data_IF_767890285199
#
_entry.id   IF_767890285199
#
_cell.length_a   1.000
_cell.length_b   1.000
_cell.length_c   1.000
_cell.angle_alpha   90.00
_cell.angle_beta   90.00
_cell.angle_gamma   90.00
#
_symmetry.space_group_name_H-M   'P 1'
#
loop_
_entity.id
_entity.type
_entity.pdbx_description
1 polymer ?
#
# COMPACT_ATOMS: atom_id res chain seq x y z
N UNK A 1 9.10 -4.67 5.19
CA UNK A 1 7.80 -4.48 5.14
C UNK A 1 7.46 -5.26 3.83
N UNK A 2 6.35 -5.64 3.69
CA UNK A 2 5.61 -5.80 2.62
C UNK A 2 4.51 -5.25 1.99
N UNK A 3 4.27 -4.84 0.83
CA UNK A 3 2.57 -4.38 0.07
C UNK A 3 2.81 -5.08 -0.97
N UNK A 4 1.22 -5.20 -0.93
CA UNK A 4 0.58 -6.51 -2.26
C UNK A 4 1.32 -5.16 -3.21
N UNK A 5 1.74 -5.96 -4.12
CA UNK A 5 2.44 -5.39 -5.65
C UNK A 5 1.34 -6.23 -6.74
N UNK A 6 0.40 -6.57 -6.81
CA UNK A 6 -0.08 -7.50 -7.53
C UNK A 6 -1.57 -7.05 -8.21
N UNK A 7 -1.99 -6.69 -9.24
CA UNK A 7 -3.14 -6.56 -9.79
C UNK A 7 -3.55 -5.03 -9.67
N UNK A 8 -1.93 -3.96 -9.22
CA UNK A 8 -2.35 -3.06 -9.87
C UNK A 8 -2.65 -1.70 -10.46
N UNK A 9 -3.38 -1.07 -10.82
CA UNK A 9 -4.00 -0.35 -12.18
C UNK A 9 -3.23 0.78 -12.26
N UNK A 10 -2.48 0.68 -13.33
CA UNK A 10 -1.44 1.31 -13.89
C UNK A 10 -1.72 2.22 -15.52
N UNK A 11 -1.13 2.75 -15.85
CA UNK A 11 -0.97 3.23 -16.97
C UNK A 11 -0.13 2.65 -17.97
N UNK A 12 -1.35 1.80 -19.04
CA UNK A 12 -0.29 1.55 -20.11
C UNK A 12 -0.25 2.69 -21.51
N UNK A 13 0.30 2.40 -22.62
CA UNK A 13 0.58 2.86 -23.54
C UNK A 13 0.20 2.33 -24.66
N UNK A 14 -0.09 2.88 -25.64
CA UNK A 14 -0.26 2.15 -27.05
C UNK A 14 -0.30 3.57 -28.16
N UNK A 15 1.00 3.87 -28.80
CA UNK A 15 1.39 5.06 -29.20
C UNK A 15 0.59 5.32 -30.52
N UNK A 16 0.14 4.10 -31.15
CA UNK A 16 -0.23 3.80 -32.44
C UNK A 16 -1.74 4.11 -32.09
N UNK A 17 -2.51 4.50 -31.35
CA UNK A 17 -3.99 4.23 -30.75
C UNK A 17 -4.50 5.69 -30.85
N UNK A 18 -5.46 6.03 -31.29
CA UNK A 18 -6.24 7.37 -30.91
C UNK A 18 -7.41 6.81 -30.34
N UNK A 19 -7.60 7.57 -28.84
CA UNK A 19 -8.35 7.52 -27.64
C UNK A 19 -8.02 6.32 -26.81
N UNK A 20 -6.73 5.81 -26.67
CA UNK A 20 -6.70 5.16 -25.44
C UNK A 20 -6.78 5.26 -24.29
N UNK A 21 -6.68 6.97 -23.90
CA UNK A 21 -6.95 6.83 -22.48
C UNK A 21 -8.44 7.08 -22.35
N UNK A 22 -9.27 6.77 -23.02
CA UNK A 22 -10.75 6.80 -22.82
C UNK A 22 -11.08 5.28 -23.71
N UNK A 23 -11.03 4.29 -23.16
CA UNK A 23 -11.21 2.96 -24.04
C UNK A 23 -12.61 2.53 -23.74
N UNK A 24 -13.78 2.20 -24.91
CA UNK A 24 -14.89 1.53 -24.81
C UNK A 24 -14.96 0.27 -23.72
N UNK A 25 -13.75 -0.24 -23.55
CA UNK A 25 -13.52 -1.58 -22.79
C UNK A 25 -13.14 -0.93 -21.69
N UNK A 26 -13.36 -1.20 -20.50
CA UNK A 26 -12.38 -0.92 -19.27
C UNK A 26 -11.79 -1.87 -18.58
N UNK A 27 -10.39 -2.15 -18.10
CA UNK A 27 -9.78 -3.07 -17.85
C UNK A 27 -10.24 -3.97 -16.80
N UNK A 28 -9.88 -5.08 -16.82
CA UNK A 28 -10.54 -5.96 -16.30
C UNK A 28 -9.38 -6.85 -15.30
N UNK A 29 -9.47 -7.17 -14.02
CA UNK A 29 -8.30 -7.79 -13.14
C UNK A 29 -8.53 -9.36 -13.46
N UNK A 30 -9.49 -9.85 -13.34
CA UNK A 30 -9.73 -11.22 -13.08
C UNK A 30 -9.86 -11.98 -14.48
N UNK A 31 -9.79 -10.84 -16.20
CA UNK A 31 -9.63 -11.65 -17.01
C UNK A 31 -8.35 -11.14 -17.88
N UNK A 32 -7.49 -10.44 -17.22
CA UNK A 32 -6.29 -9.37 -17.31
C UNK A 32 -6.34 -9.12 -18.77
N UNK A 33 -7.55 -8.35 -18.51
CA UNK A 33 -8.08 -7.77 -20.29
C UNK A 33 -7.68 -6.02 -19.66
N UNK A 34 -6.67 -5.49 -20.80
CA UNK A 34 -5.90 -4.64 -20.78
C UNK A 34 -7.20 -3.59 -21.12
N UNK A 35 -7.24 -2.54 -20.72
CA UNK A 35 -8.19 -1.11 -20.82
C UNK A 35 -7.66 -0.52 -22.00
N UNK A 36 -6.76 -0.65 -22.77
CA UNK A 36 -5.67 0.04 -23.78
C UNK A 36 -4.57 1.22 -22.95
N UNK A 37 -5.06 2.26 -22.43
CA UNK A 37 -4.70 2.89 -21.82
C UNK A 37 -4.11 3.09 -20.32
N UNK A 38 -5.09 1.69 -19.59
CA UNK A 38 -5.03 1.49 -17.79
C UNK A 38 -5.00 -0.23 -18.43
N UNK A 39 -3.62 -0.65 -17.57
CA UNK A 39 -3.69 -2.21 -17.72
C UNK A 39 -3.46 -2.60 -15.85
N UNK A 40 -3.74 -3.80 -15.61
CA UNK A 40 -3.21 -4.23 -14.43
C UNK A 40 -1.91 -4.29 -14.38
N UNK A 41 -0.97 -4.34 -13.65
CA UNK A 41 0.37 -4.74 -13.37
C UNK A 41 0.82 -5.32 -11.94
N UNK A 42 2.04 -6.07 -11.68
CA UNK A 42 1.69 -6.94 -11.12
C UNK A 42 3.89 -6.32 -10.83
N UNK A 43 4.63 -6.32 -9.57
CA UNK A 43 5.80 -6.34 -8.94
C UNK A 43 6.25 -5.54 -8.12
N UNK A 44 7.37 -5.91 -7.41
CA UNK A 44 7.88 -4.94 -6.36
C UNK A 44 8.24 -3.14 -7.00
N UNK A 45 7.86 -2.62 -8.27
CA UNK A 45 7.67 -1.42 -8.69
C UNK A 45 6.41 -0.81 -8.30
N UNK A 46 5.47 -1.62 -7.93
CA UNK A 46 3.61 -1.16 -7.73
C UNK A 46 3.50 -1.33 -6.32
N UNK A 47 4.33 -2.07 -5.79
CA UNK A 47 4.30 -1.86 -3.99
C UNK A 47 5.32 -0.48 -3.75
N UNK A 48 6.02 0.05 -4.43
CA UNK A 48 6.81 1.30 -3.83
C UNK A 48 5.60 2.36 -3.88
N UNK A 49 4.63 2.46 -5.37
CA UNK A 49 3.81 4.04 -4.62
C UNK A 49 2.66 3.88 -4.04
N UNK A 50 2.07 2.40 -3.31
CA UNK A 50 1.72 1.84 -2.49
C UNK A 50 2.23 2.57 -0.99
N UNK A 51 3.73 2.42 -0.72
CA UNK A 51 4.34 2.41 0.17
C UNK A 51 4.27 4.12 0.50
N UNK A 52 4.51 4.71 -0.88
CA UNK A 52 4.98 6.19 -0.58
C UNK A 52 3.28 6.66 -0.45
N UNK A 53 2.43 6.34 -0.50
CA UNK A 53 0.69 6.72 -0.48
C UNK A 53 0.45 6.43 0.83
N UNK A 54 0.95 5.14 1.74
CA UNK A 54 0.76 4.86 2.67
C UNK A 54 1.46 6.13 3.68
N UNK A 55 3.07 6.26 3.66
CA UNK A 55 3.71 7.07 4.60
C UNK A 55 2.97 8.72 3.99
N UNK A 56 2.56 9.23 3.06
CA UNK A 56 1.76 10.31 2.90
C UNK A 56 0.58 10.53 3.83
N UNK A 57 -0.21 9.88 3.99
CA UNK A 57 -1.62 9.57 4.92
C UNK A 57 -0.84 9.65 6.17
N UNK A 58 0.16 9.05 6.98
CA UNK A 58 1.11 8.63 7.98
C UNK A 58 1.27 10.30 8.38
N UNK A 59 1.78 11.01 7.78
CA UNK A 59 2.29 12.43 7.68
C UNK A 59 0.86 13.35 7.75
N UNK A 60 0.38 13.02 7.10
CA UNK A 60 -1.07 13.92 7.35
C UNK A 60 -2.18 13.73 8.62
N UNK A 61 -1.72 12.21 8.82
CA UNK A 61 -2.36 11.93 10.36
C UNK A 61 -1.74 13.22 11.43
N UNK A 62 -0.44 12.77 11.20
CA UNK A 62 0.15 13.77 12.54
C UNK A 62 0.06 15.18 12.15
N UNK A 63 -0.21 15.96 10.95
CA UNK A 63 0.06 17.19 10.73
C UNK A 63 -1.31 17.88 10.91
N UNK A 64 -2.58 17.08 10.85
CA UNK A 64 -4.15 17.40 11.31
C UNK A 64 -4.25 16.79 12.27
N UNK A 65 -3.15 16.61 13.24
CA UNK A 65 -3.03 16.33 14.72
C UNK A 65 -4.23 15.34 15.35
N UNK A 66 -4.54 14.55 14.60
CA UNK A 66 -4.99 13.09 15.02
C UNK A 66 -4.42 11.92 16.45
N UNK A 67 -3.32 12.02 16.50
CA UNK A 67 -2.66 11.98 17.52
C UNK A 67 -2.70 12.35 18.63
N UNK A 68 -2.93 12.20 20.03
CA UNK A 68 -2.84 10.70 20.39
C UNK A 68 -4.38 9.77 20.65
N UNK A 69 -5.64 10.80 19.86
CA UNK A 69 -6.64 10.06 20.12
C UNK A 69 -7.59 9.52 19.12
N UNK A 70 -6.96 10.24 17.62
CA UNK A 70 -7.56 9.41 16.27
C UNK A 70 -8.59 10.45 16.08
N UNK A 71 -8.94 11.62 16.53
CA UNK A 71 -9.53 12.68 16.21
C UNK A 71 -8.80 13.39 15.67
N UNK A 72 -9.78 14.29 15.06
CA UNK A 72 -8.95 15.45 13.90
C UNK A 72 -8.97 16.84 14.66
N UNK A 73 -7.25 17.24 14.96
CA UNK A 73 -7.70 18.52 15.39
C UNK A 73 -7.33 18.23 16.99
N UNK A 74 -8.07 17.23 17.56
CA UNK A 74 -7.93 16.85 19.08
C UNK A 74 -6.20 17.32 19.83
N UNK A 75 -5.47 16.42 19.35
CA UNK A 75 -3.85 15.75 19.41
C UNK A 75 -3.15 17.50 18.72
N UNK A 76 -1.94 17.62 19.24
CA UNK A 76 -0.69 18.58 18.62
C UNK A 76 -0.74 18.17 17.32
N UNK A 77 -0.83 19.12 15.90
CA UNK A 77 -0.34 19.20 14.90
C UNK A 77 1.33 19.13 15.39
N UNK A 78 1.68 18.34 14.55
CA UNK A 78 3.08 17.86 14.33
C UNK A 78 3.68 17.90 12.23
N UNK A 79 4.09 18.89 11.94
CA UNK A 79 4.25 19.92 10.92
C UNK A 79 5.73 18.86 10.27
N UNK A 80 6.52 18.70 10.99
CA UNK A 80 7.81 18.81 10.81
C UNK A 80 7.93 17.05 11.22
N UNK A 81 7.19 16.15 11.03
CA UNK A 81 7.23 14.24 10.63
C UNK A 81 8.44 13.73 10.42
N UNK A 82 9.29 13.39 11.07
CA UNK A 82 10.59 12.82 10.89
C UNK A 82 10.47 11.45 10.04
N UNK A 83 11.30 11.19 9.21
CA UNK A 83 11.41 10.28 8.53
C UNK A 83 11.86 9.01 8.92
N UNK A 84 12.47 8.81 9.87
CA UNK A 84 12.33 8.05 10.82
C UNK A 84 11.10 7.30 11.22
N UNK A 85 10.57 8.88 12.46
CA UNK A 85 8.89 8.33 12.39
C UNK A 85 8.14 7.90 11.84
N UNK A 86 7.60 8.07 10.55
CA UNK A 86 7.20 7.95 9.38
C UNK A 86 7.42 6.03 9.39
N UNK A 87 8.90 5.82 9.40
CA UNK A 87 9.34 4.20 9.26
C UNK A 87 9.22 3.51 10.27
N UNK A 88 9.09 4.38 11.75
CA UNK A 88 8.72 3.59 12.32
C UNK A 88 7.62 3.35 12.42
N UNK A 89 6.27 4.25 12.38
CA UNK A 89 5.08 3.57 12.05
C UNK A 89 4.60 2.78 11.39
N UNK A 90 4.99 2.62 10.17
CA UNK A 90 4.92 1.50 9.04
C UNK A 90 5.69 -0.06 9.27
N UNK A 91 6.61 0.11 10.38
CA UNK A 91 7.50 -0.41 10.67
C UNK A 91 6.32 -1.48 11.82
N UNK A 92 6.09 -1.19 12.79
CA UNK A 92 5.38 -1.10 14.02
C UNK A 92 3.97 -2.30 14.13
N UNK A 93 3.14 -1.54 13.14
CA UNK A 93 1.68 -1.67 12.74
C UNK A 93 1.78 -2.95 11.32
N UNK A 94 2.99 -3.20 11.43
CA UNK A 94 3.16 -4.17 9.96
C UNK A 94 2.80 -5.49 10.46
N UNK A 95 1.69 -6.40 9.76
CA UNK A 95 1.04 -7.43 9.95
C UNK A 95 2.04 -9.03 9.61
N UNK A 96 2.16 -9.86 10.36
CA UNK A 96 3.11 -10.91 9.86
C UNK A 96 1.83 -11.63 8.70
N UNK A 97 2.45 -12.28 7.98
CA UNK A 97 2.09 -12.40 7.01
C UNK A 97 1.98 -14.47 7.20
N UNK A 98 1.02 -15.15 6.54
CA UNK A 98 0.84 -16.22 6.90
C UNK A 98 1.80 -17.74 6.14
N UNK A 99 2.22 -16.94 5.16
CA UNK A 99 3.42 -17.50 4.50
C UNK A 99 3.46 -17.18 2.92
N UNK A 100 4.48 -17.26 2.12
CA UNK A 100 4.47 -16.65 1.12
C UNK A 100 4.84 -17.50 -0.10
N UNK A 101 4.05 -17.34 -0.88
CA UNK A 101 3.56 -18.26 -2.06
C UNK A 101 5.09 -17.94 -3.25
N UNK A 102 5.64 -18.93 -3.40
CA UNK A 102 6.77 -19.43 -4.59
C UNK A 102 6.54 -19.22 -5.71
N UNK A 103 7.00 -19.46 -7.21
CA UNK A 103 6.51 -19.08 -8.70
C UNK A 103 5.96 -20.38 -8.73
N UNK A 104 6.46 -21.70 -7.77
CA UNK A 104 5.83 -22.91 -8.43
C UNK A 104 4.52 -23.24 -7.41
N UNK A 105 3.72 -22.08 -6.82
CA UNK A 105 2.26 -21.83 -6.37
C UNK A 105 2.24 -22.95 -4.65
N UNK A 106 3.78 -22.99 -4.16
CA UNK A 106 4.10 -23.49 -2.89
C UNK A 106 3.61 -22.38 -1.72
N UNK A 107 3.31 -22.80 -0.38
CA UNK A 107 3.15 -22.06 0.49
C UNK A 107 4.34 -21.99 1.45
N UNK A 108 5.34 -20.80 1.13
CA UNK A 108 6.54 -21.20 2.01
C UNK A 108 6.08 -20.84 3.15
N UNK A 109 6.45 -21.37 4.47
CA UNK A 109 6.39 -20.96 5.82
C UNK A 109 7.16 -19.57 6.01
N UNK A 110 6.84 -18.47 6.88
CA UNK A 110 7.31 -17.46 7.05
C UNK A 110 7.44 -17.17 8.92
N UNK A 111 8.66 -16.47 9.12
CA UNK A 111 9.30 -16.32 10.32
C UNK A 111 9.61 -14.68 10.45
N UNK A 112 9.08 -13.69 11.52
CA UNK A 112 8.94 -12.72 11.80
C UNK A 112 11.07 -11.94 11.57
N UNK A 113 10.76 -11.32 11.13
CA UNK A 113 12.09 -10.27 10.53
C UNK A 113 12.92 -11.37 9.47
N UNK A 114 12.09 -12.50 8.80
CA UNK A 114 13.10 -13.05 7.67
C UNK A 114 13.06 -12.36 6.11
N UNK A 115 13.84 -12.64 4.93
CA UNK A 115 14.19 -12.18 4.24
C UNK A 115 13.04 -12.35 2.75
N UNK A 116 11.70 -12.81 3.49
CA UNK A 116 10.38 -13.26 2.81
C UNK A 116 9.61 -12.25 2.79
N UNK A 117 9.75 -11.74 3.96
CA UNK A 117 8.54 -10.65 4.75
C UNK A 117 8.99 -9.48 5.54
N UNK A 118 10.19 -9.51 6.07
CA UNK A 118 10.79 -8.77 6.82
C UNK A 118 9.87 -8.09 8.19
N UNK A 119 9.38 -7.17 8.34
CA UNK A 119 8.27 -6.80 9.55
C UNK A 119 7.21 -6.95 9.20
N UNK A 120 7.16 -7.86 7.92
CA UNK A 120 5.28 -8.10 7.58
C UNK A 120 4.99 -7.11 6.83
N UNK A 121 3.48 -7.27 6.20
CA UNK A 121 2.62 -6.71 4.92
C UNK A 121 2.30 -5.29 5.76
N UNK A 122 1.88 -4.07 5.22
CA UNK A 122 2.22 -2.56 5.61
C UNK A 122 0.48 -2.70 6.31
N UNK A 123 0.11 -2.54 7.66
CA UNK A 123 -1.38 -1.98 8.01
C UNK A 123 -1.35 -0.67 8.82
N UNK A 124 -1.86 -0.18 8.05
CA UNK A 124 -2.46 1.40 9.09
C UNK A 124 -2.99 1.26 10.07
N UNK A 125 -4.23 0.68 9.98
CA UNK A 125 -5.20 0.82 10.88
C UNK A 125 -4.47 0.04 12.65
N UNK A 126 -3.48 -0.81 12.52
CA UNK A 126 -2.54 -1.27 13.42
C UNK A 126 -1.79 -0.18 13.90
N UNK A 127 -1.18 1.31 13.10
CA UNK A 127 -0.46 1.92 13.23
C UNK A 127 -0.81 3.30 13.53
N UNK A 128 -2.16 3.94 13.14
CA UNK A 128 -2.78 4.39 13.29
C UNK A 128 -4.13 4.51 13.70
N UNK A 129 -4.16 4.75 14.92
CA UNK A 129 -5.92 4.67 15.72
C UNK A 129 -6.41 5.47 15.39
N UNK A 130 -7.93 5.21 14.96
CA UNK A 130 -8.62 6.49 14.46
C UNK A 130 -10.09 6.10 15.11
N UNK A 131 -10.67 7.32 15.83
CA UNK A 131 -12.11 6.67 16.38
C UNK A 131 -13.42 5.90 15.58
N UNK A 132 -13.92 5.26 16.34
CA UNK A 132 -14.44 4.23 15.88
C UNK A 132 -14.05 2.84 14.86
N UNK A 133 -12.78 2.93 14.59
CA UNK A 133 -12.12 1.56 14.45
C UNK A 133 -11.97 0.38 15.84
N UNK A 134 -13.03 0.07 16.35
CA UNK A 134 -13.25 -1.00 16.97
C UNK A 134 -13.68 -2.43 16.35
N UNK A 135 -12.57 -2.75 15.47
CA UNK A 135 -12.75 -3.72 15.09
C UNK A 135 -11.16 -5.02 14.98
#
# INVERSE_FOLDING_TARGET
IIVPGFSILSGGALPEEIGECDPEVEPNRDTDLDGYGLKFTQGTSMSAPVVAGAAALIRQYFEEGYFPSGVKGAGQSITDTSAALIKAVLLNGAQNLLGVEDDGGEVLPVTEYDTNQGFGRINLMNSLPLTGNDI
#
